data_IF_556850210786
#
_entry.id   IF_556850210786
#
_cell.length_a   1.000
_cell.length_b   1.000
_cell.length_c   1.000
_cell.angle_alpha   90.00
_cell.angle_beta   90.00
_cell.angle_gamma   90.00
#
_symmetry.space_group_name_H-M   'P 1'
#
loop_
_entity.id
_entity.type
_entity.pdbx_description
1 polymer ?
#
# COMPACT_ATOMS: atom_id res chain seq x y z
N UNK A 1 2.11 6.11 15.22
CA UNK A 1 1.24 4.71 13.96
C UNK A 1 1.39 3.54 14.42
N UNK A 2 0.53 3.15 14.19
CA UNK A 2 0.58 1.21 14.58
C UNK A 2 1.76 0.57 13.77
N UNK A 3 1.83 -0.24 14.46
CA UNK A 3 3.39 -0.99 13.57
C UNK A 3 2.24 -1.64 12.23
N UNK A 4 1.31 -2.55 12.70
CA UNK A 4 0.99 -2.87 11.55
C UNK A 4 1.02 -2.01 10.21
N UNK A 5 0.25 -0.76 10.44
CA UNK A 5 -0.03 0.21 9.35
C UNK A 5 1.29 1.00 8.90
N UNK A 6 2.49 0.51 9.30
CA UNK A 6 3.53 1.20 9.28
C UNK A 6 4.36 -0.19 8.34
N UNK A 7 4.02 -1.63 8.56
CA UNK A 7 4.42 -2.07 7.83
C UNK A 7 3.86 -2.57 6.52
N UNK A 8 2.16 -1.97 6.29
CA UNK A 8 1.54 -1.77 5.33
C UNK A 8 2.06 -0.67 4.15
N UNK A 9 2.65 0.47 5.25
CA UNK A 9 3.57 1.56 4.30
C UNK A 9 4.54 1.11 3.54
N UNK A 10 5.30 0.48 4.54
CA UNK A 10 6.52 -0.13 3.65
C UNK A 10 6.67 -0.96 2.74
N UNK A 11 5.91 -2.00 2.77
CA UNK A 11 5.25 -3.29 1.51
C UNK A 11 4.78 -1.89 0.65
N UNK A 12 3.67 -1.52 0.68
CA UNK A 12 3.40 -0.80 -0.42
C UNK A 12 4.61 0.19 -1.35
N UNK A 13 5.53 1.16 -0.48
CA UNK A 13 7.17 1.63 -1.01
C UNK A 13 7.79 0.90 -1.46
N UNK A 14 7.93 -0.87 -1.07
CA UNK A 14 8.64 -1.20 -1.83
C UNK A 14 8.10 -2.11 -3.06
N UNK A 15 6.54 -2.55 -3.19
CA UNK A 15 5.79 -2.90 -4.04
C UNK A 15 6.04 -2.02 -4.98
N UNK A 16 6.01 -0.08 -5.13
CA UNK A 16 5.70 0.90 -5.49
C UNK A 16 6.92 1.31 -6.21
N UNK A 17 8.44 0.58 -5.59
CA UNK A 17 9.50 1.01 -6.40
C UNK A 17 9.75 1.26 -7.64
N UNK A 18 9.96 2.41 -8.58
CA UNK A 18 9.68 2.25 -10.04
C UNK A 18 10.75 1.57 -10.45
N UNK A 19 12.07 1.13 -10.04
CA UNK A 19 12.94 0.43 -10.49
C UNK A 19 12.53 -1.21 -10.57
N UNK A 20 11.40 -1.66 -9.93
CA UNK A 20 11.00 -2.81 -9.90
C UNK A 20 9.73 -3.39 -11.07
N UNK A 21 9.23 -1.54 -11.80
CA UNK A 21 8.70 -1.84 -12.88
C UNK A 21 7.06 -2.97 -12.48
N UNK A 22 6.77 -3.02 -11.34
CA UNK A 22 5.49 -4.11 -11.03
C UNK A 22 3.91 -2.81 -10.89
N UNK A 23 3.78 -2.04 -11.15
CA UNK A 23 2.74 -1.38 -11.36
C UNK A 23 2.76 0.23 -12.34
N UNK A 24 1.96 0.17 -12.56
CA UNK A 24 1.89 1.53 -13.73
C UNK A 24 0.77 2.76 -12.67
N UNK A 25 1.15 4.02 -12.98
CA UNK A 25 0.49 5.19 -12.70
C UNK A 25 -0.80 4.92 -11.67
N UNK A 26 -0.57 4.97 -10.88
CA UNK A 26 -1.43 5.33 -9.66
C UNK A 26 -2.61 3.55 -9.83
N UNK A 27 -2.07 2.84 -10.60
CA UNK A 27 -2.65 1.21 -10.06
C UNK A 27 -1.71 0.59 -8.72
N UNK A 28 -2.05 -1.02 -9.19
CA UNK A 28 -1.58 -1.30 -7.54
C UNK A 28 -2.61 -1.07 -5.92
N UNK A 29 -2.79 -2.11 -5.34
CA UNK A 29 -3.82 -1.45 -3.92
C UNK A 29 -2.94 -2.68 -3.10
N UNK A 30 -3.03 -2.14 -1.97
CA UNK A 30 -2.13 -2.69 -0.69
C UNK A 30 -3.46 -2.60 0.36
N UNK A 31 -3.67 -3.58 1.23
CA UNK A 31 -4.74 -4.01 2.23
C UNK A 31 -4.28 -4.47 3.15
N UNK A 32 -4.62 -4.08 4.28
CA UNK A 32 -4.37 -4.37 5.84
C UNK A 32 -5.95 -4.82 6.56
N UNK A 33 -6.01 -5.94 7.07
CA UNK A 33 -6.80 -6.18 7.91
C UNK A 33 -7.11 -5.56 9.79
N UNK A 34 -8.05 -4.38 9.80
CA UNK A 34 -7.51 -3.60 11.15
C UNK A 34 -8.35 -4.14 11.97
N UNK A 35 -9.42 -4.60 11.87
CA UNK A 35 -10.47 -4.80 12.58
C UNK A 35 -11.34 -6.54 11.93
N UNK A 36 -11.59 -7.28 12.94
CA UNK A 36 -12.43 -8.05 12.48
C UNK A 36 -13.39 -8.19 11.16
N UNK A 37 -13.75 -6.96 10.75
CA UNK A 37 -14.69 -6.93 9.51
C UNK A 37 -14.28 -5.19 8.39
N UNK A 38 -12.93 -4.97 9.26
CA UNK A 38 -12.94 -3.65 8.84
C UNK A 38 -10.96 -3.73 8.02
N UNK A 39 -11.11 -3.23 6.71
CA UNK A 39 -9.97 -3.03 5.95
C UNK A 39 -9.54 -1.90 5.80
N UNK A 40 -8.11 -1.50 5.92
CA UNK A 40 -7.38 -0.32 5.28
C UNK A 40 -6.86 -0.39 3.62
N UNK A 41 -7.29 0.09 3.36
CA UNK A 41 -6.83 0.05 1.62
C UNK A 41 -6.38 1.15 1.04
N UNK A 42 -5.08 0.96 0.31
CA UNK A 42 -4.81 2.46 -0.29
C UNK A 42 -5.71 3.20 -1.25
N UNK A 43 -5.61 4.35 -1.03
CA UNK A 43 -6.80 5.14 -1.48
C UNK A 43 -6.85 5.48 -3.36
N UNK A 44 -7.90 4.86 -3.76
CA UNK A 44 -8.06 5.27 -5.05
C UNK A 44 -7.44 6.72 -6.00
N UNK A 45 -6.27 6.31 -6.66
CA UNK A 45 -5.67 7.19 -7.62
C UNK A 45 -4.30 7.82 -7.16
N UNK A 46 -4.03 7.23 -6.02
CA UNK A 46 -2.77 7.20 -5.24
C UNK A 46 -1.77 6.09 -5.61
N UNK A 47 -0.26 6.67 -5.95
CA UNK A 47 1.05 5.87 -6.15
C UNK A 47 0.91 4.99 -4.87
N UNK A 48 1.72 3.82 -4.76
CA UNK A 48 2.37 3.08 -3.68
C UNK A 48 3.41 3.31 -3.20
N UNK A 49 4.23 4.60 -3.71
CA UNK A 49 5.54 5.24 -3.34
C UNK A 49 5.52 6.40 -3.11
N UNK A 50 4.30 6.84 -2.87
CA UNK A 50 4.47 8.22 -2.28
C UNK A 50 4.08 8.70 -0.77
#
# INVERSE_FOLDING_TARGET
MSSSLASLIQLSRALGDPARDYVIIGEGNTSLRCEAESFLVKASGHQLHE
#
